data_IF_087302291131
#
_entry.id   IF_087302291131
#
_cell.length_a   1.000
_cell.length_b   1.000
_cell.length_c   1.000
_cell.angle_alpha   90.00
_cell.angle_beta   90.00
_cell.angle_gamma   90.00
#
_symmetry.space_group_name_H-M   'P 1'
#
loop_
_entity.id
_entity.type
_entity.pdbx_description
1 polymer ?
#
# COMPACT_ATOMS: atom_id res chain seq x y z
N UNK A 1 -26.72 -4.28 20.77
CA UNK A 1 -25.68 -3.88 19.92
C UNK A 1 -24.71 -3.41 21.04
N UNK A 2 -24.01 -4.10 20.85
CA UNK A 2 -22.53 -4.08 21.99
C UNK A 2 -21.54 -3.51 21.31
N UNK A 3 -21.08 -2.37 21.76
CA UNK A 3 -20.13 -1.40 20.59
C UNK A 3 -19.07 -1.58 21.22
N UNK A 4 -18.21 -2.60 21.41
CA UNK A 4 -16.69 -2.79 22.28
C UNK A 4 -16.05 -2.00 21.49
N UNK A 5 -15.68 -0.92 22.51
CA UNK A 5 -14.38 0.28 21.90
C UNK A 5 -13.33 0.12 22.32
N UNK A 6 -12.53 -0.57 22.08
CA UNK A 6 -11.10 -0.66 21.61
C UNK A 6 -10.60 0.54 22.46
N UNK A 7 -10.19 0.54 23.67
CA UNK A 7 -9.76 1.24 24.68
C UNK A 7 -8.75 1.63 23.96
N UNK A 8 -7.53 0.68 23.11
CA UNK A 8 -6.11 1.00 22.38
C UNK A 8 -6.32 2.30 20.94
N UNK A 9 -7.30 1.80 20.81
CA UNK A 9 -7.91 2.58 19.31
C UNK A 9 -7.49 3.95 20.17
N UNK A 10 -7.53 4.71 21.49
CA UNK A 10 -7.36 5.92 21.23
C UNK A 10 -5.61 5.94 22.17
N UNK A 11 -5.25 5.47 22.26
CA UNK A 11 -3.57 5.46 22.78
C UNK A 11 -2.63 4.92 21.62
N UNK A 12 -2.95 4.16 21.27
CA UNK A 12 -2.12 3.19 19.81
C UNK A 12 -2.63 3.38 18.35
N UNK A 13 -2.23 4.26 17.35
CA UNK A 13 -2.72 4.38 16.03
C UNK A 13 -1.68 3.70 15.32
N UNK A 14 -1.79 2.44 14.67
CA UNK A 14 -1.03 2.13 13.36
C UNK A 14 -1.63 2.24 12.06
N UNK A 15 -0.65 2.23 10.99
CA UNK A 15 -1.01 1.94 9.40
C UNK A 15 -0.87 0.88 9.16
N UNK A 16 -1.81 0.39 8.65
CA UNK A 16 -2.31 -0.75 7.92
C UNK A 16 -2.70 -0.20 6.72
N UNK A 17 -2.09 -0.75 5.31
CA UNK A 17 -2.35 -0.40 4.48
C UNK A 17 -2.12 -1.76 3.19
N UNK A 18 -3.58 -1.75 2.81
CA UNK A 18 -3.63 -2.83 1.47
C UNK A 18 -3.11 -2.60 0.45
N UNK A 19 -2.99 -3.22 0.02
CA UNK A 19 -2.80 -3.39 -2.17
C UNK A 19 -4.12 -4.21 -2.46
N UNK A 20 -5.27 -3.24 -2.97
CA UNK A 20 -6.33 -3.63 -3.90
C UNK A 20 -6.35 -3.49 -5.08
N UNK A 21 -6.71 -4.95 -6.07
CA UNK A 21 -6.53 -4.80 -7.43
C UNK A 21 -7.81 -4.49 -7.82
N UNK A 22 -8.22 -3.92 -9.29
CA UNK A 22 -8.95 -3.57 -9.73
C UNK A 22 -10.32 -4.39 -9.72
N UNK A 23 -9.74 -5.64 -9.84
CA UNK A 23 -11.02 -7.15 -9.46
C UNK A 23 -11.51 -7.17 -8.15
N UNK A 24 -10.91 -5.93 -7.41
CA UNK A 24 -11.22 -6.19 -5.63
C UNK A 24 -10.45 -6.99 -5.36
N UNK A 25 -9.56 -8.24 -5.56
CA UNK A 25 -8.85 -8.63 -5.17
C UNK A 25 -7.80 -8.10 -3.64
N UNK A 26 -7.76 -8.70 -2.92
CA UNK A 26 -6.22 -8.29 -2.06
C UNK A 26 -4.94 -8.70 -2.50
N UNK A 27 -4.08 -7.97 -2.32
CA UNK A 27 -2.50 -8.08 -2.62
C UNK A 27 -2.53 -9.12 -1.45
N UNK A 28 -1.20 -9.99 -1.72
CA UNK A 28 -0.73 -10.92 -1.12
C UNK A 28 -0.08 -10.49 0.43
N UNK A 29 0.33 -9.19 0.54
CA UNK A 29 0.64 -8.78 1.76
C UNK A 29 0.64 -7.59 1.97
N UNK A 30 -0.16 -6.99 3.74
CA UNK A 30 -0.96 -5.97 4.02
C UNK A 30 0.54 -5.07 4.75
N UNK A 31 0.81 -3.67 4.43
CA UNK A 31 1.76 -3.26 4.85
C UNK A 31 1.41 -2.62 6.16
N UNK A 32 1.94 -3.31 7.52
CA UNK A 32 1.66 -2.76 8.75
C UNK A 32 3.03 -1.89 9.53
N UNK A 33 2.44 -0.48 10.05
CA UNK A 33 3.50 0.46 10.57
C UNK A 33 3.09 0.35 11.90
N UNK A 34 4.10 0.35 12.71
CA UNK A 34 3.77 0.38 14.30
C UNK A 34 4.80 0.92 14.68
N UNK A 35 4.06 2.00 15.87
CA UNK A 35 4.98 3.61 16.08
C UNK A 35 5.69 2.52 17.30
N UNK A 36 7.26 2.87 17.35
CA UNK A 36 8.17 2.25 18.23
C UNK A 36 8.87 3.59 18.81
N UNK A 37 8.80 3.41 19.84
CA UNK A 37 9.97 4.83 20.45
C UNK A 37 10.77 4.85 20.27
N UNK A 38 12.04 4.01 19.77
CA UNK A 38 13.35 4.60 18.94
C UNK A 38 12.97 3.94 17.56
N UNK A 39 11.88 3.83 16.97
CA UNK A 39 11.30 3.39 15.46
C UNK A 39 12.16 2.47 15.00
N UNK A 40 12.44 1.51 16.10
CA UNK A 40 13.05 0.15 15.80
C UNK A 40 11.89 -0.80 16.62
N UNK A 41 11.80 -2.09 16.02
CA UNK A 41 11.30 -3.13 17.21
C UNK A 41 12.05 -3.52 18.15
N UNK A 42 11.51 -3.70 19.03
CA UNK A 42 12.21 -4.39 20.70
C UNK A 42 13.09 -5.71 20.27
N UNK A 43 14.26 -6.51 20.52
CA UNK A 43 14.62 -7.76 19.84
C UNK A 43 13.46 -8.95 19.74
N UNK A 44 12.99 -8.77 20.50
CA UNK A 44 11.92 -10.27 20.53
C UNK A 44 10.57 -9.57 20.75
N UNK A 45 9.48 -10.15 20.44
CA UNK A 45 7.93 -10.20 20.70
C UNK A 45 7.25 -9.44 19.88
N UNK A 46 8.46 -9.17 18.57
CA UNK A 46 7.06 -8.62 17.58
C UNK A 46 7.06 -9.59 16.30
N UNK A 47 5.42 -9.72 16.26
CA UNK A 47 4.93 -10.72 15.02
C UNK A 47 5.22 -10.49 13.98
N UNK A 48 5.45 -11.79 12.95
CA UNK A 48 5.92 -12.04 11.65
C UNK A 48 4.70 -13.11 10.87
N UNK A 49 4.29 -12.71 9.52
CA UNK A 49 3.44 -13.66 8.89
C UNK A 49 3.76 -13.24 7.29
N UNK A 50 3.90 -14.50 6.85
CA UNK A 50 3.92 -14.63 5.63
C UNK A 50 3.34 -13.49 4.60
N UNK A 51 2.37 -12.87 5.14
CA UNK A 51 1.01 -12.08 4.19
C UNK A 51 1.29 -10.48 5.15
N UNK A 52 2.04 -10.35 6.06
CA UNK A 52 2.06 -9.05 7.26
C UNK A 52 3.66 -8.82 6.25
N UNK A 53 3.81 -7.35 5.43
CA UNK A 53 5.11 -6.34 5.94
C UNK A 53 4.83 -5.82 7.23
N UNK A 54 5.54 -6.23 8.16
CA UNK A 54 5.46 -5.20 9.90
C UNK A 54 6.78 -4.28 9.91
N UNK A 55 6.85 -3.16 9.54
CA UNK A 55 7.59 -2.35 9.81
C UNK A 55 7.44 -1.18 10.91
N UNK A 56 9.35 -0.85 11.56
CA UNK A 56 8.86 -0.09 13.11
C UNK A 56 8.65 1.04 12.63
N UNK A 57 8.54 2.49 12.96
CA UNK A 57 8.34 3.58 12.59
C UNK A 57 8.43 4.47 14.48
N UNK A 58 9.36 5.83 14.35
CA UNK A 58 8.91 6.50 15.40
C UNK A 58 7.61 7.24 15.58
N UNK A 59 6.73 6.93 14.47
CA UNK A 59 5.24 7.00 14.50
C UNK A 59 4.62 6.34 13.72
N UNK A 60 3.07 6.18 13.75
CA UNK A 60 2.62 4.99 12.86
C UNK A 60 2.37 5.44 11.10
N UNK A 61 2.68 6.89 10.60
CA UNK A 61 2.40 7.35 9.66
C UNK A 61 3.81 6.91 8.59
N UNK A 62 3.80 6.07 7.75
CA UNK A 62 4.92 5.69 6.20
C UNK A 62 5.60 6.98 6.01
N UNK A 63 6.47 6.53 5.67
CA UNK A 63 7.92 7.61 6.13
C UNK A 63 8.50 7.20 4.26
N UNK A 64 8.81 8.64 3.71
CA UNK A 64 9.30 8.14 1.80
C UNK A 64 10.64 6.77 2.45
N UNK A 65 11.27 6.88 3.49
CA UNK A 65 12.05 5.98 3.21
C UNK A 65 11.42 4.48 3.05
N UNK A 66 10.39 4.14 3.38
CA UNK A 66 9.33 3.23 3.89
C UNK A 66 8.66 2.65 2.74
N UNK A 67 8.64 3.67 1.58
CA UNK A 67 8.04 3.69 0.95
C UNK A 67 8.45 2.49 -0.30
N UNK A 68 9.67 2.19 -1.30
CA UNK A 68 10.45 0.97 -1.45
C UNK A 68 10.18 -0.26 -0.96
N UNK A 69 10.07 -0.16 0.14
CA UNK A 69 10.28 -1.66 0.95
C UNK A 69 8.38 -1.78 0.74
N UNK A 70 7.99 -1.01 0.76
CA UNK A 70 6.27 -1.51 0.42
C UNK A 70 5.80 -1.72 -1.28
N UNK A 71 6.79 -0.85 -1.97
CA UNK A 71 6.53 -0.97 -3.58
C UNK A 71 7.24 -2.47 -3.45
N UNK A 72 8.24 -2.77 -3.34
CA UNK A 72 8.38 -4.26 -3.49
C UNK A 72 8.41 -5.38 -2.85
N UNK A 73 7.36 -5.43 -1.65
CA UNK A 73 7.01 -6.30 -0.77
C UNK A 73 5.16 -6.61 -1.17
N UNK A 74 4.69 -5.60 -1.00
CA UNK A 74 3.67 -5.54 -1.64
C UNK A 74 2.80 -5.08 -2.44
N UNK A 75 3.34 -4.44 -3.91
CA UNK A 75 2.63 -3.88 -4.84
C UNK A 75 3.12 -5.15 -5.72
N UNK A 76 4.41 -4.68 -5.63
CA UNK A 76 5.33 -6.25 -6.81
C UNK A 76 5.84 -6.85 -6.48
N UNK A 77 4.83 -7.72 -5.63
CA UNK A 77 5.94 -8.73 -5.14
C UNK A 77 6.04 -10.42 -6.09
N UNK A 78 6.76 -11.20 -5.49
CA UNK A 78 6.65 -12.04 -6.50
C UNK A 78 5.53 -12.56 -7.30
N UNK A 79 4.15 -12.95 -7.00
CA UNK A 79 2.92 -13.15 -7.59
C UNK A 79 2.27 -11.57 -8.63
N UNK A 80 2.96 -10.89 -8.39
CA UNK A 80 2.14 -9.39 -9.66
C UNK A 80 2.72 -9.91 -10.63
N UNK A 81 2.02 -9.04 -11.71
CA UNK A 81 2.06 -9.26 -13.43
C UNK A 81 3.45 -8.57 -13.48
N UNK A 82 4.11 -8.80 -14.82
CA UNK A 82 4.86 -8.52 -15.13
C UNK A 82 5.00 -6.64 -14.71
N UNK A 83 3.60 -6.05 -15.45
CA UNK A 83 3.46 -5.11 -15.61
C UNK A 83 2.18 -4.26 -14.32
N UNK A 84 2.73 -3.57 -13.89
CA UNK A 84 1.54 -3.14 -12.64
C UNK A 84 1.43 -1.51 -12.76
N UNK A 85 -0.04 -1.29 -12.53
CA UNK A 85 -0.06 0.27 -12.58
C UNK A 85 -0.77 0.36 -11.46
N UNK A 86 -0.05 1.46 -10.95
CA UNK A 86 -0.34 1.84 -9.01
C UNK A 86 -0.73 3.16 -8.90
N UNK A 87 -1.91 3.08 -8.57
CA UNK A 87 -2.95 4.48 -8.37
C UNK A 87 -2.62 5.16 -7.26
N UNK A 88 -2.00 6.21 -6.88
CA UNK A 88 -1.99 6.48 -5.33
C UNK A 88 -2.57 8.25 -5.14
N UNK A 89 -2.71 8.03 -3.67
CA UNK A 89 -2.76 9.73 -3.65
C UNK A 89 -1.98 10.83 -3.85
N UNK A 90 -2.32 12.00 -3.81
CA UNK A 90 -1.21 13.01 -4.01
C UNK A 90 -0.27 13.07 -2.80
N UNK A 91 0.31 12.20 -2.27
CA UNK A 91 1.09 12.28 -0.77
C UNK A 91 2.64 12.37 -1.40
N UNK A 92 3.12 13.33 -0.52
CA UNK A 92 4.68 14.14 -1.29
C UNK A 92 5.55 12.47 -0.87
N UNK A 93 5.59 11.24 -0.52
CA UNK A 93 6.08 10.55 -0.70
C UNK A 93 6.19 9.78 -1.77
N UNK A 94 4.79 9.48 -2.46
CA UNK A 94 4.61 9.17 -4.05
C UNK A 94 5.04 9.90 -4.83
N UNK A 95 4.79 11.07 -4.72
CA UNK A 95 5.65 12.15 -5.85
C UNK A 95 7.48 12.00 -6.23
N UNK A 96 7.94 11.30 -5.06
CA UNK A 96 8.89 10.77 -5.72
C UNK A 96 9.15 9.70 -6.60
N UNK A 97 9.28 9.66 -7.63
CA UNK A 97 9.54 8.61 -8.40
C UNK A 97 10.75 7.47 -8.13
N UNK A 98 11.88 8.62 -8.53
CA UNK A 98 13.02 7.62 -8.15
C UNK A 98 12.69 6.82 -6.86
N UNK A 99 12.31 7.52 -5.55
CA UNK A 99 12.34 6.50 -4.75
C UNK A 99 11.11 5.41 -4.69
N UNK A 100 10.13 5.84 -5.22
CA UNK A 100 8.65 4.55 -5.55
C UNK A 100 9.69 3.84 -6.34
N UNK A 101 10.18 3.85 -7.65
CA UNK A 101 10.88 3.19 -8.49
C UNK A 101 12.10 2.10 -7.95
N UNK A 102 12.72 2.77 -6.82
CA UNK A 102 14.35 2.15 -6.33
C UNK A 102 14.29 0.63 -6.31
N UNK A 103 13.42 -0.03 -5.95
CA UNK A 103 13.52 -1.44 -5.41
C UNK A 103 12.39 -1.93 -6.30
N UNK A 104 11.97 -2.17 -7.72
CA UNK A 104 10.96 -2.47 -8.19
C UNK A 104 12.26 -3.60 -9.27
N UNK A 105 11.77 -4.96 -8.75
CA UNK A 105 12.83 -5.66 -9.64
C UNK A 105 12.76 -5.90 -11.11
N UNK A 106 14.03 -6.15 -11.71
CA UNK A 106 14.14 -5.29 -13.22
C UNK A 106 13.07 -6.42 -14.38
N UNK A 107 12.66 -7.64 -13.93
CA UNK A 107 11.56 -8.14 -14.33
C UNK A 107 10.26 -7.91 -14.16
N UNK A 108 9.83 -6.64 -13.54
CA UNK A 108 8.90 -6.22 -13.20
C UNK A 108 8.79 -4.56 -13.98
N UNK A 109 7.94 -4.02 -14.30
CA UNK A 109 7.41 -2.34 -14.57
C UNK A 109 6.04 -2.16 -13.68
N UNK A 110 6.72 -0.65 -13.11
CA UNK A 110 5.50 -0.24 -12.35
C UNK A 110 5.21 0.55 -12.80
N UNK A 111 4.05 1.13 -13.16
CA UNK A 111 3.52 2.47 -13.74
C UNK A 111 2.58 3.20 -13.01
N UNK A 112 3.35 4.85 -12.63
CA UNK A 112 2.62 4.97 -11.35
C UNK A 112 1.76 6.25 -11.93
N UNK A 113 0.10 6.26 -11.21
CA UNK A 113 -0.75 7.36 -11.24
C UNK A 113 -0.97 7.83 -10.15
N UNK A 114 -1.26 8.94 -9.88
CA UNK A 114 -1.36 10.26 -9.01
C UNK A 114 -2.87 10.54 -9.16
N UNK A 115 -3.52 10.11 -8.25
CA UNK A 115 -5.24 11.01 -7.78
C UNK A 115 -4.71 12.70 -7.28
N UNK A 116 -5.48 13.37 -8.08
CA UNK A 116 -4.80 15.03 -7.87
C UNK A 116 -5.64 15.22 -6.26
N UNK A 117 -4.81 16.26 -5.94
CA UNK A 117 -5.04 16.52 -4.71
C UNK A 117 -6.52 17.09 -4.69
N UNK A 118 -6.99 16.99 -3.28
CA UNK A 118 -8.65 17.30 -3.07
C UNK A 118 -10.08 16.30 -4.24
N UNK A 119 -9.14 15.16 -4.75
CA UNK A 119 -10.57 14.26 -5.44
C UNK A 119 -10.70 13.02 -4.36
N UNK A 120 -9.96 12.81 -2.80
CA UNK A 120 -9.74 11.94 -2.03
C UNK A 120 -11.35 11.58 -1.42
N UNK A 121 -12.36 13.19 -1.33
CA UNK A 121 -13.35 12.95 -0.60
C UNK A 121 -14.72 12.08 -1.75
N UNK A 122 -14.59 11.73 -2.62
CA UNK A 122 -15.00 11.10 -3.82
C UNK A 122 -14.77 9.80 -3.64
N UNK A 123 -13.62 9.56 -3.85
CA UNK A 123 -13.41 8.05 -3.95
C UNK A 123 -13.01 7.40 -2.59
N UNK A 124 -13.01 7.68 -1.80
CA UNK A 124 -13.10 7.24 0.08
C UNK A 124 -14.21 7.10 1.18
N UNK A 125 -14.97 6.50 0.19
CA UNK A 125 -16.06 6.34 1.59
C UNK A 125 -15.91 6.12 2.79
N UNK A 126 -14.36 5.42 3.22
CA UNK A 126 -14.25 5.41 4.48
C UNK A 126 -13.43 5.68 4.87
N UNK A 127 -12.92 6.65 5.67
CA UNK A 127 -11.90 7.51 6.85
C UNK A 127 -10.61 6.69 7.13
N UNK A 128 -9.61 7.43 6.64
CA UNK A 128 -8.21 6.77 6.98
C UNK A 128 -7.56 5.69 6.40
N UNK A 129 -7.22 5.29 4.83
CA UNK A 129 -6.56 4.80 4.37
C UNK A 129 -6.40 5.98 3.20
N UNK A 130 -4.81 6.06 2.58
CA UNK A 130 -4.62 5.96 1.54
C UNK A 130 -5.27 4.97 0.83
N UNK A 131 -5.83 4.96 -0.39
CA UNK A 131 -6.95 4.10 -1.45
C UNK A 131 -5.44 3.59 -2.73
N UNK A 132 -4.84 3.18 -2.34
CA UNK A 132 -4.09 2.47 -3.21
C UNK A 132 -4.74 0.80 -4.26
N UNK A 133 -5.37 1.28 -5.62
CA UNK A 133 -5.60 0.95 -6.26
C UNK A 133 -4.48 0.34 -7.33
N UNK A 134 -3.98 -0.73 -7.71
CA UNK A 134 -3.53 -1.57 -8.69
C UNK A 134 -4.64 -1.98 -9.77
N UNK A 135 -4.42 -1.42 -10.88
CA UNK A 135 -4.82 -2.22 -12.53
C UNK A 135 -3.97 -3.11 -13.26
N UNK A 136 -4.35 -4.00 -13.46
CA UNK A 136 -3.83 -4.76 -14.56
C UNK A 136 -4.33 -4.50 -16.10
N UNK A 137 -3.25 -4.62 -16.59
CA UNK A 137 -3.31 -4.23 -18.27
C UNK A 137 -3.93 -5.00 -19.11
N UNK A 138 -4.55 -6.88 -19.01
CA UNK A 138 -5.11 -7.86 -19.38
C UNK A 138 -6.48 -7.01 -19.24
N UNK A 139 -7.05 -6.41 -19.14
CA UNK A 139 -8.43 -6.08 -19.00
C UNK A 139 -9.15 -4.93 -19.88
N UNK A 140 -7.60 -4.34 -20.96
CA UNK A 140 -7.82 -3.89 -21.92
C UNK A 140 -7.73 -4.61 -23.61
N UNK A 141 -8.44 -5.43 -23.78
CA UNK A 141 -8.28 -5.96 -24.75
C UNK A 141 -9.20 -5.26 -25.93
N UNK A 142 -9.14 -5.18 -26.70
CA UNK A 142 -10.34 -4.63 -28.22
C UNK A 142 -11.11 -5.52 -28.25
N UNK A 143 -12.69 -5.44 -27.56
CA UNK A 143 -13.29 -6.49 -28.28
C UNK A 143 -13.40 -6.62 -30.24
N UNK A 144 -12.33 -7.37 -30.82
CA UNK A 144 -12.68 -7.82 -32.10
C UNK A 144 -14.25 -7.74 -32.19
N UNK A 145 -15.50 -6.88 -32.75
CA UNK A 145 -16.19 -7.17 -33.42
C UNK A 145 -16.21 -8.02 -34.82
N UNK A 146 -16.28 -9.08 -34.54
CA UNK A 146 -17.00 -9.94 -35.26
C UNK A 146 -17.59 -9.95 -36.50
N UNK A 147 -16.99 -10.25 -37.89
CA UNK A 147 -17.77 -10.28 -39.41
C UNK A 147 -18.94 -10.04 -38.97
#
# INVERSE_FOLDING_TARGET
MRVVQSVSSLTHSFTAMPVIYADGRLGEKLLVILPEKKGVFPQTGHWQAPNLLVLAGKTHFMTKSQVPAFVKECVVGPSSPPLTVLLVDSWAGFADHTNVLSEVPEDKELRLMTIPPGATVSASGCVLLPTLQAVHQGDYAPRSRGA
#
